data_IF_632930698074
#
_entry.id   IF_632930698074
#
_cell.length_a   1.000
_cell.length_b   1.000
_cell.length_c   1.000
_cell.angle_alpha   90.00
_cell.angle_beta   90.00
_cell.angle_gamma   90.00
#
_symmetry.space_group_name_H-M   'P 1'
#
loop_
_entity.id
_entity.type
_entity.pdbx_description
1 polymer ?
#
# COMPACT_ATOMS: atom_id res chain seq x y z
N UNK A 1 -11.35 -6.36 -0.06
CA UNK A 1 -12.39 -6.48 0.51
C UNK A 1 -13.50 -5.63 0.04
N UNK A 2 -13.89 -4.79 1.28
CA UNK A 2 -14.49 -3.27 0.60
C UNK A 2 -15.07 -3.13 -0.91
N UNK A 3 -13.59 -2.69 -1.37
CA UNK A 3 -13.76 -2.07 -2.40
C UNK A 3 -14.34 -3.30 -3.83
N UNK A 4 -14.12 -4.34 -3.29
CA UNK A 4 -13.97 -5.85 -4.38
C UNK A 4 -15.70 -5.72 -3.96
N UNK A 5 -16.54 -5.81 -2.41
CA UNK A 5 -17.99 -5.89 -2.30
C UNK A 5 -18.15 -4.92 -2.79
N UNK A 6 -17.66 -3.52 -3.02
CA UNK A 6 -18.65 -2.16 -3.34
C UNK A 6 -18.65 -2.74 -4.93
N UNK A 7 -17.70 -2.94 -6.00
CA UNK A 7 -17.70 -3.24 -7.34
C UNK A 7 -18.59 -4.52 -7.73
N UNK A 8 -19.10 -5.81 -6.81
CA UNK A 8 -19.60 -6.58 -6.54
C UNK A 8 -21.26 -6.13 -6.44
N UNK A 9 -21.45 -4.92 -5.74
CA UNK A 9 -22.73 -4.66 -5.27
C UNK A 9 -23.44 -3.77 -6.50
N UNK A 10 -22.98 -3.23 -7.15
CA UNK A 10 -23.46 -2.49 -8.96
C UNK A 10 -24.18 -3.70 -9.25
N UNK A 11 -25.04 -3.39 -10.11
CA UNK A 11 -26.35 -3.88 -10.56
C UNK A 11 -25.50 -4.82 -12.08
N UNK A 12 -25.59 -6.10 -12.39
CA UNK A 12 -25.92 -6.50 -13.52
C UNK A 12 -24.96 -5.54 -15.00
N UNK A 13 -26.15 -4.88 -14.81
CA UNK A 13 -26.25 -4.14 -16.31
C UNK A 13 -25.48 -2.87 -16.14
N UNK A 14 -25.24 -2.65 -15.03
CA UNK A 14 -24.53 -1.23 -14.92
C UNK A 14 -22.81 -2.03 -15.11
N UNK A 15 -22.53 -2.65 -14.40
CA UNK A 15 -21.11 -3.54 -13.69
C UNK A 15 -20.92 -4.11 -15.77
N UNK A 16 -22.08 -4.45 -16.51
CA UNK A 16 -21.57 -5.41 -17.73
C UNK A 16 -21.20 -4.30 -18.57
N UNK A 17 -21.67 -2.90 -18.88
CA UNK A 17 -21.53 -2.21 -19.52
C UNK A 17 -20.27 -1.69 -19.21
N UNK A 18 -19.75 -1.05 -18.15
CA UNK A 18 -18.36 -1.03 -17.74
C UNK A 18 -17.03 -1.62 -17.26
N UNK A 19 -17.38 -2.70 -17.27
CA UNK A 19 -16.72 -3.85 -17.40
C UNK A 19 -15.41 -4.38 -18.30
N UNK A 20 -15.56 -4.03 -19.35
CA UNK A 20 -14.19 -3.33 -20.43
C UNK A 20 -13.54 -2.41 -19.63
N UNK A 21 -13.74 -1.58 -19.07
CA UNK A 21 -12.88 -0.84 -18.69
C UNK A 21 -12.00 -1.11 -17.52
N UNK A 22 -12.20 -2.41 -16.44
CA UNK A 22 -11.59 -2.92 -15.78
C UNK A 22 -10.13 -2.99 -16.40
N UNK A 23 -8.81 -3.12 -16.07
CA UNK A 23 -7.72 -3.69 -16.23
C UNK A 23 -7.30 -4.52 -15.64
N UNK A 24 -6.29 -5.60 -16.13
CA UNK A 24 -6.07 -6.79 -15.50
C UNK A 24 -5.55 -7.49 -16.40
N UNK A 25 -4.94 -8.67 -15.93
CA UNK A 25 -4.29 -9.72 -16.66
C UNK A 25 -4.60 -10.65 -16.36
N UNK A 26 -4.80 -11.86 -17.04
CA UNK A 26 -5.03 -13.33 -16.72
C UNK A 26 -4.31 -13.78 -15.92
N UNK A 27 -4.13 -14.47 -14.88
CA UNK A 27 -3.27 -15.31 -14.11
C UNK A 27 -2.79 -16.63 -14.95
N UNK A 28 -1.78 -16.79 -15.31
CA UNK A 28 -1.34 -18.14 -15.68
C UNK A 28 -1.09 -19.15 -14.36
N UNK A 29 -2.22 -20.21 -14.73
CA UNK A 29 -2.40 -21.01 -13.85
C UNK A 29 -1.00 -22.05 -13.60
N UNK A 30 0.13 -22.45 -14.00
CA UNK A 30 0.52 -23.16 -14.26
C UNK A 30 2.04 -22.78 -13.64
N UNK A 31 1.68 -21.13 -13.40
CA UNK A 31 2.83 -20.26 -12.54
C UNK A 31 2.58 -19.76 -11.01
N UNK A 32 1.33 -20.14 -10.81
CA UNK A 32 0.67 -19.92 -9.54
C UNK A 32 1.67 -20.47 -8.38
N UNK A 33 2.42 -21.50 -8.38
CA UNK A 33 2.65 -22.35 -7.22
C UNK A 33 1.91 -22.91 -6.42
N UNK A 34 0.13 -23.47 -7.16
CA UNK A 34 0.01 -23.75 -5.99
C UNK A 34 0.32 -25.46 -5.68
N UNK A 35 0.03 -25.95 -4.05
CA UNK A 35 0.67 -26.84 -4.06
C UNK A 35 -0.47 -27.65 -3.36
N UNK A 36 -0.40 -29.28 -3.79
CA UNK A 36 -1.77 -30.50 -4.03
C UNK A 36 -2.40 -29.62 -2.30
N UNK A 37 -1.25 -29.50 -1.04
CA UNK A 37 -1.89 -28.85 0.39
C UNK A 37 -3.24 -27.92 0.34
N UNK A 38 -2.48 -26.64 -0.56
CA UNK A 38 -3.09 -25.65 -0.48
C UNK A 38 -4.27 -25.71 -1.45
N UNK A 39 -4.58 -26.57 -2.54
CA UNK A 39 -5.57 -26.79 -3.22
C UNK A 39 -7.09 -27.78 -1.85
N UNK A 40 -5.95 -28.59 -1.39
CA UNK A 40 -7.37 -29.37 -0.33
C UNK A 40 -7.74 -28.45 0.80
N UNK A 41 -7.21 -27.64 1.36
CA UNK A 41 -7.23 -26.77 2.04
C UNK A 41 -7.68 -25.63 2.35
N UNK A 42 -7.69 -25.38 0.94
CA UNK A 42 -8.50 -24.03 0.36
C UNK A 42 -10.11 -24.25 -0.36
N UNK A 43 -10.37 -25.35 -0.03
CA UNK A 43 -11.74 -26.60 -0.94
C UNK A 43 -12.62 -25.68 0.36
N UNK A 44 -13.45 -25.28 -0.33
CA UNK A 44 -14.95 -24.64 0.22
C UNK A 44 -14.60 -22.48 0.14
N UNK A 45 -13.23 -22.61 0.30
CA UNK A 45 -13.20 -20.94 0.40
C UNK A 45 -12.67 -20.44 -0.90
N UNK A 46 -13.46 -18.98 -0.81
CA UNK A 46 -12.67 -18.04 -2.30
C UNK A 46 -11.58 -17.35 -1.43
N UNK A 47 -10.21 -17.24 -1.58
CA UNK A 47 -9.26 -17.13 -1.41
C UNK A 47 -8.17 -16.10 -2.41
N UNK A 48 -8.55 -15.01 -2.10
CA UNK A 48 -8.06 -13.47 -3.24
C UNK A 48 -6.90 -12.57 -2.63
N UNK A 49 -6.43 -12.46 -3.15
CA UNK A 49 -5.24 -11.49 -2.88
C UNK A 49 -5.22 -9.98 -2.82
N UNK A 50 -4.76 -8.96 -2.37
CA UNK A 50 -5.11 -7.91 -2.23
C UNK A 50 -3.87 -6.76 -1.99
N UNK A 51 -3.81 -6.22 -3.19
CA UNK A 51 -2.57 -5.11 -3.42
C UNK A 51 -3.19 -3.60 -3.61
N UNK A 52 -2.63 -2.57 -2.40
CA UNK A 52 -2.56 -1.36 -2.46
C UNK A 52 -1.25 -0.83 -3.24
N UNK A 53 -1.11 -0.59 -4.23
CA UNK A 53 -0.27 0.33 -5.38
C UNK A 53 0.31 1.36 -5.34
N UNK A 54 1.40 1.58 -4.65
CA UNK A 54 2.24 3.22 -4.54
C UNK A 54 2.55 3.36 -5.93
N UNK A 55 1.54 4.19 -6.60
CA UNK A 55 2.10 4.89 -8.01
C UNK A 55 3.07 6.26 -7.76
N UNK A 56 3.72 6.59 -7.21
CA UNK A 56 4.65 7.82 -7.40
C UNK A 56 5.21 7.90 -8.40
N UNK A 57 4.62 9.06 -9.35
CA UNK A 57 5.51 9.28 -10.36
C UNK A 57 6.43 9.32 -10.64
N UNK A 58 7.65 8.86 -9.48
CA UNK A 58 9.32 8.90 -9.63
C UNK A 58 9.87 7.63 -9.87
N UNK A 59 8.61 6.33 -10.05
CA UNK A 59 9.17 4.86 -10.13
C UNK A 59 8.84 4.37 -11.39
N UNK A 60 8.84 5.09 -12.19
CA UNK A 60 8.75 4.49 -13.42
C UNK A 60 9.38 3.26 -14.22
N UNK A 61 11.02 2.94 -13.82
CA UNK A 61 11.99 2.44 -13.96
C UNK A 61 11.76 1.09 -13.27
N UNK A 62 11.14 1.33 -12.10
CA UNK A 62 11.18 0.26 -10.72
C UNK A 62 10.04 -0.70 -10.57
N UNK A 63 8.83 0.08 -11.44
CA UNK A 63 7.98 -0.76 -11.41
C UNK A 63 6.87 -0.69 -9.76
N UNK A 64 5.56 -0.45 -9.94
CA UNK A 64 4.84 0.31 -8.73
C UNK A 64 5.12 -1.21 -7.93
N UNK A 65 5.73 -1.08 -6.69
CA UNK A 65 5.69 -1.68 -5.05
C UNK A 65 4.32 -1.95 -4.75
N UNK A 66 3.87 -3.08 -4.19
CA UNK A 66 2.83 -3.63 -3.58
C UNK A 66 2.71 -3.31 -1.81
N UNK A 67 2.78 -2.06 -1.65
CA UNK A 67 2.80 -1.29 -0.25
C UNK A 67 1.77 -1.80 0.90
N UNK A 68 0.88 -2.38 0.61
CA UNK A 68 -0.39 -3.30 0.97
C UNK A 68 -0.58 -4.74 0.49
N UNK A 69 -0.60 -5.75 1.45
CA UNK A 69 -0.81 -6.92 0.61
C UNK A 69 -1.52 -7.54 1.94
N UNK A 70 -2.81 -7.87 1.35
CA UNK A 70 -3.84 -8.81 2.14
C UNK A 70 -4.26 -9.97 1.64
N UNK A 71 -4.65 -11.29 2.13
CA UNK A 71 -5.11 -12.06 1.81
C UNK A 71 -6.68 -12.16 2.59
N UNK A 72 -7.61 -12.34 1.43
CA UNK A 72 -9.10 -12.75 1.98
C UNK A 72 -9.37 -13.81 1.66
N UNK A 73 -9.99 -14.63 2.76
CA UNK A 73 -10.75 -15.86 2.47
C UNK A 73 -12.23 -15.89 2.70
N UNK A 74 -12.85 -16.05 1.67
CA UNK A 74 -14.35 -16.06 2.02
C UNK A 74 -14.95 -17.70 2.24
N UNK A 75 -15.72 -17.85 3.18
CA UNK A 75 -16.22 -19.22 3.37
C UNK A 75 -17.38 -19.22 2.55
N UNK A 76 -17.45 -20.08 1.53
CA UNK A 76 -18.86 -20.04 0.24
C UNK A 76 -19.87 -20.40 1.61
N UNK A 77 -19.78 -20.90 2.63
CA UNK A 77 -21.00 -21.60 3.24
C UNK A 77 -21.58 -20.82 4.26
N UNK A 78 -20.69 -20.45 5.31
CA UNK A 78 -20.93 -19.15 6.52
C UNK A 78 -21.47 -17.87 6.08
N UNK A 79 -20.42 -17.29 4.62
CA UNK A 79 -20.37 -16.06 3.99
C UNK A 79 -19.36 -15.42 5.07
N UNK A 80 -18.29 -15.71 5.74
CA UNK A 80 -17.63 -15.15 6.55
C UNK A 80 -16.60 -14.83 5.78
N UNK A 81 -15.92 -13.51 5.74
CA UNK A 81 -14.90 -13.39 5.27
C UNK A 81 -13.57 -12.92 6.32
N UNK A 82 -12.35 -13.95 6.05
CA UNK A 82 -10.95 -12.96 6.87
C UNK A 82 -10.13 -12.63 6.65
N UNK A 83 -9.33 -11.55 7.12
CA UNK A 83 -8.31 -10.86 6.31
C UNK A 83 -6.82 -11.29 7.20
N UNK A 84 -6.39 -11.32 6.27
CA UNK A 84 -4.76 -11.46 6.91
C UNK A 84 -3.74 -10.32 6.05
N UNK A 85 -3.61 -9.66 7.00
CA UNK A 85 -1.79 -8.57 5.88
C UNK A 85 -0.66 -9.01 6.11
N UNK A 86 -0.31 -8.88 5.33
CA UNK A 86 1.18 -9.79 4.77
C UNK A 86 2.10 -8.93 5.28
N UNK A 87 3.02 -8.87 5.87
CA UNK A 87 3.88 -7.38 6.57
C UNK A 87 5.10 -7.04 4.88
N UNK A 88 5.06 -6.05 4.18
CA UNK A 88 5.45 -5.59 2.96
C UNK A 88 6.79 -5.69 3.30
N UNK A 89 7.51 -5.32 4.40
CA UNK A 89 9.02 -5.90 4.56
C UNK A 89 9.38 -7.48 4.80
N UNK A 90 8.37 -8.77 4.77
CA UNK A 90 8.37 -9.59 4.91
C UNK A 90 9.25 -10.49 4.10
N UNK A 91 10.63 -11.08 4.66
CA UNK A 91 11.21 -11.73 3.92
C UNK A 91 10.87 -13.37 3.13
N UNK A 92 10.38 -12.97 2.09
CA UNK A 92 10.01 -14.34 1.18
C UNK A 92 10.49 -15.23 -0.32
N UNK A 93 10.41 -16.13 -0.43
CA UNK A 93 10.70 -16.81 -1.49
C UNK A 93 9.93 -16.41 -2.86
N UNK A 94 11.05 -15.66 -4.15
CA UNK A 94 10.25 -15.43 -5.50
C UNK A 94 10.34 -16.64 -5.98
N UNK A 95 8.87 -16.90 -7.23
CA UNK A 95 9.34 -17.75 -8.04
C UNK A 95 10.52 -18.51 -8.81
N UNK A 96 11.47 -17.49 -8.81
CA UNK A 96 12.77 -17.52 -9.67
C UNK A 96 13.99 -17.96 -7.89
N UNK A 97 13.16 -18.67 -7.22
CA UNK A 97 14.49 -19.25 -5.86
C UNK A 97 14.82 -18.09 -5.57
N UNK A 98 14.72 -16.81 -5.55
CA UNK A 98 15.63 -15.79 -4.99
C UNK A 98 14.57 -15.24 -3.57
N UNK A 99 15.44 -14.74 -2.47
CA UNK A 99 14.88 -14.09 -1.25
C UNK A 99 14.52 -12.72 -1.68
N UNK A 100 13.30 -12.12 -1.23
CA UNK A 100 12.98 -10.89 -1.20
C UNK A 100 12.28 -10.16 -0.05
N UNK A 101 12.22 -9.15 0.25
CA UNK A 101 10.89 -8.46 0.39
C UNK A 101 9.41 -8.61 -0.46
N UNK A 102 8.53 -8.82 0.63
CA UNK A 102 7.21 -9.63 -0.27
C UNK A 102 6.72 -8.45 -1.08
N UNK A 103 7.21 -6.74 -0.86
CA UNK A 103 6.98 -6.52 -1.65
C UNK A 103 7.71 -6.30 -2.74
N UNK A 104 7.88 -6.39 -3.46
CA UNK A 104 9.01 -6.79 -4.39
C UNK A 104 8.64 -7.59 -5.13
N UNK A 105 8.06 -8.37 -5.58
CA UNK A 105 7.39 -9.52 -6.05
C UNK A 105 6.35 -8.77 -7.47
N UNK A 106 5.63 -7.58 -6.58
CA UNK A 106 4.79 -6.90 -7.46
C UNK A 106 5.35 -6.17 -8.64
N UNK A 107 6.83 -5.43 -7.98
CA UNK A 107 7.56 -4.59 -8.90
C UNK A 107 8.28 -5.66 -9.88
N UNK A 108 8.43 -7.01 -9.71
CA UNK A 108 9.45 -7.79 -10.25
C UNK A 108 8.74 -8.23 -11.83
N UNK A 109 7.65 -8.73 -11.44
CA UNK A 109 6.29 -9.15 -11.95
C UNK A 109 5.21 -9.36 -12.42
N UNK A 110 4.84 -8.47 -11.59
CA UNK A 110 3.01 -8.03 -11.50
C UNK A 110 2.18 -8.74 -10.51
N UNK A 111 1.25 -8.62 -10.79
CA UNK A 111 0.14 -9.44 -10.30
C UNK A 111 0.33 -10.88 -9.90
N UNK A 112 0.62 -11.49 -11.23
CA UNK A 112 1.55 -13.13 -11.43
C UNK A 112 2.35 -13.67 -10.38
N UNK A 113 3.56 -12.67 -10.52
CA UNK A 113 5.01 -13.05 -9.37
C UNK A 113 4.17 -12.87 -7.96
N UNK A 114 3.45 -11.71 -7.59
CA UNK A 114 3.01 -11.41 -6.33
C UNK A 114 2.31 -12.16 -5.90
N UNK A 115 0.90 -12.64 -6.54
CA UNK A 115 0.44 -13.59 -6.27
C UNK A 115 0.71 -15.65 -6.03
N UNK A 116 2.08 -15.56 -7.02
CA UNK A 116 2.52 -16.82 -7.03
C UNK A 116 3.60 -17.40 -6.02
N UNK A 117 4.29 -15.85 -5.39
CA UNK A 117 5.12 -15.85 -4.10
C UNK A 117 4.13 -15.77 -2.73
N UNK A 118 3.12 -15.29 -2.93
CA UNK A 118 2.23 -15.77 -1.72
C UNK A 118 1.84 -17.01 -1.77
N UNK A 119 1.44 -17.52 -2.94
CA UNK A 119 0.71 -18.94 -2.55
C UNK A 119 2.40 -20.11 -2.35
N UNK A 120 3.19 -19.76 -2.86
CA UNK A 120 4.14 -20.56 -2.32
C UNK A 120 4.72 -20.67 -1.13
N UNK A 121 4.46 -19.44 -0.72
CA UNK A 121 5.71 -19.25 0.98
C UNK A 121 4.43 -19.80 1.77
N UNK A 122 3.22 -19.13 1.54
CA UNK A 122 1.97 -19.39 2.37
C UNK A 122 0.81 -20.48 1.99
N UNK A 123 1.75 -21.78 1.44
CA UNK A 123 0.80 -22.97 1.20
C UNK A 123 -1.01 -22.11 0.79
N UNK A 124 -0.83 -21.38 -0.19
CA UNK A 124 -2.25 -20.97 -0.42
C UNK A 124 -2.46 -21.37 -1.96
N UNK A 125 -4.04 -21.40 -1.91
CA UNK A 125 -4.77 -21.76 -3.56
C UNK A 125 -5.70 -20.42 -3.65
N UNK A 126 -4.27 -19.29 -4.27
CA UNK A 126 -4.76 -17.75 -4.89
C UNK A 126 -5.29 -18.00 -6.00
N UNK A 127 -6.45 -18.11 -7.12
CA UNK A 127 -6.48 -17.71 -8.00
C UNK A 127 -6.80 -15.99 -8.33
N UNK A 128 -7.19 -15.64 -7.70
CA UNK A 128 -7.97 -14.22 -7.96
C UNK A 128 -7.14 -13.10 -7.30
N UNK A 129 -6.88 -12.20 -7.98
CA UNK A 129 -6.43 -10.69 -7.29
C UNK A 129 -7.24 -9.44 -7.69
N UNK A 130 -7.20 -8.46 -6.47
CA UNK A 130 -7.47 -7.14 -6.77
C UNK A 130 -6.32 -6.15 -6.73
N UNK A 131 -5.91 -5.54 -7.36
CA UNK A 131 -5.23 -4.36 -7.10
C UNK A 131 -5.83 -2.86 -7.21
N UNK A 132 -5.17 -2.18 -6.41
CA UNK A 132 -6.01 -0.65 -6.39
C UNK A 132 -4.67 0.58 -5.67
N UNK A 133 -4.76 1.54 -6.83
CA UNK A 133 -3.88 2.78 -6.35
C UNK A 133 -4.67 3.29 -4.76
N UNK A 134 -3.81 3.88 -4.17
CA UNK A 134 -4.82 5.30 -2.72
C UNK A 134 -5.93 6.18 -3.56
N UNK A 135 -5.73 6.31 -4.78
CA UNK A 135 -7.10 7.59 -5.12
C UNK A 135 -8.15 6.33 -5.33
N UNK A 136 -8.57 5.26 -5.40
CA UNK A 136 -9.35 4.54 -5.90
C UNK A 136 -9.83 4.36 -3.99
N UNK A 137 -9.25 4.51 -3.01
CA UNK A 137 -9.35 4.65 -1.76
C UNK A 137 -10.14 6.08 -1.06
N UNK A 138 -10.02 7.30 -1.52
CA UNK A 138 -10.35 8.32 -1.56
C UNK A 138 -11.34 8.10 -2.37
N UNK A 139 -11.67 8.17 -3.54
CA UNK A 139 -12.85 8.06 -4.20
C UNK A 139 -14.15 7.23 -4.01
N UNK A 140 -13.78 5.98 -3.32
CA UNK A 140 -14.59 5.03 -2.59
C UNK A 140 -15.79 5.93 -1.45
N UNK A 141 -14.32 5.86 -0.18
CA UNK A 141 -14.68 6.54 0.87
C UNK A 141 -15.34 7.55 0.64
N UNK A 142 -15.22 8.69 -0.15
CA UNK A 142 -15.95 10.02 -0.45
C UNK A 142 -17.25 9.94 -0.64
N UNK A 143 -17.43 8.62 -1.82
CA UNK A 143 -18.66 8.39 -1.94
C UNK A 143 -19.62 7.91 -1.43
N UNK A 144 -19.37 6.92 -0.35
CA UNK A 144 -19.76 6.49 0.90
C UNK A 144 -20.23 7.54 1.55
N UNK A 145 -19.64 8.55 1.77
CA UNK A 145 -20.03 10.03 2.43
C UNK A 145 -18.83 9.83 3.50
N UNK A 146 -17.74 9.25 3.75
CA UNK A 146 -17.05 9.27 4.70
C UNK A 146 -16.85 8.25 5.70
N UNK A 147 -16.10 7.62 6.64
CA UNK A 147 -15.94 6.56 7.19
C UNK A 147 -15.69 6.99 9.11
N UNK A 148 -16.28 6.55 9.77
CA UNK A 148 -16.18 6.75 11.39
C UNK A 148 -14.82 6.04 12.12
N UNK A 149 -13.98 6.62 12.35
CA UNK A 149 -12.68 5.74 12.79
C UNK A 149 -12.46 6.94 14.27
N UNK A 150 -11.94 5.96 15.53
CA UNK A 150 -11.16 6.41 16.56
C UNK A 150 -9.85 6.37 16.14
N UNK A 151 -9.32 7.73 16.42
CA UNK A 151 -7.66 8.09 15.99
C UNK A 151 -7.16 8.22 17.59
N UNK A 152 -6.67 6.61 17.53
CA UNK A 152 -6.36 6.80 18.76
C UNK A 152 -4.64 7.51 19.24
N UNK A 153 -4.19 7.86 20.27
CA UNK A 153 -3.11 8.19 20.61
C UNK A 153 -1.73 7.36 20.38
N UNK A 154 -0.74 7.92 19.81
CA UNK A 154 0.29 6.78 19.56
C UNK A 154 0.65 6.37 21.30
N UNK A 155 0.92 4.94 21.13
CA UNK A 155 1.63 4.18 22.61
C UNK A 155 2.80 5.04 23.54
N UNK A 156 3.69 5.45 22.55
CA UNK A 156 4.98 6.28 22.80
C UNK A 156 4.54 7.81 23.21
N UNK A 157 3.26 7.92 23.18
CA UNK A 157 3.61 9.51 23.62
C UNK A 157 3.70 10.84 22.63
N UNK A 158 3.85 10.50 21.21
CA UNK A 158 4.23 11.11 20.30
C UNK A 158 3.06 12.06 19.84
N UNK A 159 2.63 13.09 19.98
CA UNK A 159 1.42 14.00 19.41
C UNK A 159 1.90 13.50 17.36
N UNK A 160 0.88 12.56 17.11
CA UNK A 160 0.64 11.92 15.53
C UNK A 160 0.10 12.97 14.84
N UNK A 161 -0.78 14.41 15.10
CA UNK A 161 -1.17 15.18 14.30
C UNK A 161 -0.49 15.56 13.80
N UNK A 162 0.88 16.35 14.08
CA UNK A 162 1.76 16.71 12.40
C UNK A 162 1.57 15.68 11.40
N UNK A 163 1.72 14.91 11.65
CA UNK A 163 2.50 12.99 11.41
C UNK A 163 1.13 13.22 10.07
N UNK A 164 -0.09 12.71 10.64
CA UNK A 164 -1.41 12.71 10.05
C UNK A 164 -1.45 13.70 8.80
N UNK A 165 -1.22 15.40 9.63
CA UNK A 165 -1.50 15.75 8.18
C UNK A 165 -0.14 16.29 7.34
N UNK A 166 0.51 15.58 7.44
CA UNK A 166 2.05 15.21 6.12
C UNK A 166 1.16 14.06 5.04
N UNK A 167 0.53 13.37 5.84
CA UNK A 167 0.11 12.24 5.08
C UNK A 167 -0.84 13.20 4.09
N UNK A 168 -2.02 14.03 4.96
CA UNK A 168 -2.86 14.65 4.22
C UNK A 168 -2.41 15.55 3.02
N UNK A 169 -1.49 16.32 3.23
CA UNK A 169 -0.87 17.27 2.11
C UNK A 169 -0.53 16.30 1.12
N UNK A 170 0.47 15.11 1.38
CA UNK A 170 0.51 14.04 0.29
C UNK A 170 0.02 13.80 -0.57
N UNK A 171 -1.59 13.29 0.11
CA UNK A 171 -2.45 12.79 -0.08
C UNK A 171 -3.47 13.49 -1.12
N UNK A 172 -3.60 14.87 -0.96
CA UNK A 172 -3.80 16.39 -1.63
C UNK A 172 -3.20 16.65 -3.30
N UNK A 173 -2.00 16.31 -2.87
CA UNK A 173 -1.25 16.31 -3.81
C UNK A 173 -0.96 15.44 -4.96
N UNK A 174 -1.09 13.83 -4.94
CA UNK A 174 -1.58 12.75 -5.21
C UNK A 174 -2.74 12.51 -5.95
N UNK A 175 -3.92 13.12 -5.85
CA UNK A 175 -5.49 13.33 -5.75
C UNK A 175 -5.77 13.90 -6.11
N UNK A 176 -5.40 15.32 -5.75
CA UNK A 176 -6.26 16.40 -6.64
C UNK A 176 -7.57 16.45 -5.79
N UNK A 177 -7.55 15.88 -4.67
CA UNK A 177 -8.86 15.90 -3.95
C UNK A 177 -8.75 17.05 -2.25
N UNK A 178 -9.19 18.10 -2.20
CA UNK A 178 -9.09 18.77 -1.13
C UNK A 178 -9.47 18.18 0.60
N UNK A 179 -8.88 18.68 1.70
CA UNK A 179 -9.51 17.87 2.57
C UNK A 179 -8.80 18.89 4.01
N UNK A 180 -9.70 18.64 4.79
CA UNK A 180 -8.91 19.91 5.93
C UNK A 180 -8.35 18.98 6.64
N UNK A 181 -6.86 19.00 7.68
CA UNK A 181 -6.30 18.60 8.31
C UNK A 181 -6.93 18.12 9.67
N UNK A 182 -6.01 16.99 9.83
CA UNK A 182 -6.48 16.81 11.92
C UNK A 182 -6.32 17.90 12.68
N UNK A 183 -7.53 17.81 13.46
CA UNK A 183 -7.09 19.02 14.60
C UNK A 183 -7.16 18.46 16.08
N UNK A 184 -7.64 17.38 16.02
CA UNK A 184 -7.68 16.32 17.42
C UNK A 184 -7.67 14.69 17.20
N UNK A 185 -7.62 14.24 18.25
CA UNK A 185 -7.55 12.59 18.29
C UNK A 185 -9.21 12.62 18.41
N UNK A 186 -9.29 11.02 19.05
CA UNK A 186 -10.64 10.50 19.34
C UNK A 186 -11.37 10.11 18.15
N UNK A 187 -12.70 9.57 18.49
CA UNK A 187 -13.51 9.36 17.49
C UNK A 187 -13.62 10.63 16.36
N UNK A 188 -13.75 10.14 15.34
CA UNK A 188 -14.27 11.52 14.21
C UNK A 188 -14.77 10.54 12.51
N UNK A 189 -15.49 11.51 11.99
CA UNK A 189 -16.13 10.73 11.43
C UNK A 189 -15.35 11.54 9.65
N UNK A 190 -14.54 10.80 9.19
CA UNK A 190 -13.15 10.76 8.30
C UNK A 190 -13.45 10.97 6.69
N UNK A 191 -12.84 11.91 5.71
CA UNK A 191 -13.23 11.79 4.45
C UNK A 191 -12.27 11.12 3.64
N UNK A 192 -12.38 10.98 2.93
CA UNK A 192 -11.81 9.78 1.62
C UNK A 192 -9.63 9.79 1.90
N UNK A 193 -9.80 11.20 1.81
CA UNK A 193 -8.17 11.77 1.99
C UNK A 193 -7.51 11.88 3.39
N UNK A 194 -8.23 12.00 4.51
CA UNK A 194 -8.42 11.98 5.71
C UNK A 194 -7.88 10.39 6.21
N UNK A 195 -8.87 9.68 5.72
CA UNK A 195 -9.12 8.07 6.13
C UNK A 195 -7.62 7.78 5.56
N UNK A 196 -7.34 7.99 4.09
CA UNK A 196 -6.25 7.46 3.35
C UNK A 196 -4.88 8.04 3.75
N UNK A 197 -4.77 9.19 4.59
CA UNK A 197 -3.62 9.25 5.25
C UNK A 197 -3.71 8.83 6.75
N UNK A 198 -4.79 8.26 7.17
CA UNK A 198 -4.86 7.88 9.11
C UNK A 198 -4.49 6.09 8.35
N UNK A 199 -4.51 5.43 7.15
CA UNK A 199 -3.93 3.95 6.64
C UNK A 199 -2.50 4.21 6.39
N UNK A 200 -1.93 5.48 5.72
CA UNK A 200 -0.54 5.09 5.60
C UNK A 200 0.07 5.64 6.84
N UNK A 201 -0.39 5.87 7.70
CA UNK A 201 0.35 6.84 9.25
C UNK A 201 1.44 5.25 9.65
N UNK A 202 2.76 5.43 9.83
CA UNK A 202 3.38 4.76 10.34
C UNK A 202 4.33 5.27 11.58
N UNK A 203 3.97 6.58 12.00
CA UNK A 203 4.56 7.22 13.13
C UNK A 203 3.95 6.61 14.51
N UNK A 204 4.15 6.53 15.46
CA UNK A 204 3.45 6.70 16.85
C UNK A 204 3.49 5.20 17.45
N UNK A 205 4.89 4.19 17.15
CA UNK A 205 4.64 2.98 18.23
C UNK A 205 4.48 1.97 16.91
N UNK A 206 4.86 0.66 16.69
CA UNK A 206 4.75 0.13 16.08
C UNK A 206 4.66 0.06 14.73
N UNK A 207 5.51 1.00 13.80
CA UNK A 207 5.41 1.21 12.53
C UNK A 207 4.70 0.70 11.79
N UNK A 208 4.94 -0.42 10.55
CA UNK A 208 4.59 -1.69 9.55
C UNK A 208 3.29 -2.38 10.25
N UNK A 209 3.72 -2.84 11.63
CA UNK A 209 1.93 -3.53 12.18
C UNK A 209 0.44 -2.64 12.41
N UNK A 210 1.12 -1.40 13.08
CA UNK A 210 0.34 -0.49 13.18
C UNK A 210 -0.46 0.28 12.00
N UNK A 211 0.51 0.25 10.60
CA UNK A 211 -0.05 0.49 9.84
C UNK A 211 -0.98 -0.36 8.85
N UNK A 212 -0.43 -1.80 9.11
CA UNK A 212 -1.55 -2.53 8.39
C UNK A 212 -2.97 -2.92 9.61
N UNK A 213 -2.44 -2.43 10.54
CA UNK A 213 -3.77 -2.43 11.43
C UNK A 213 -5.03 -1.30 11.16
N UNK A 214 -4.52 -0.44 10.56
CA UNK A 214 -5.10 1.01 10.08
C UNK A 214 -5.80 0.58 8.71
N UNK A 215 -5.03 0.43 8.18
CA UNK A 215 -5.34 -0.65 7.03
C UNK A 215 -6.40 -1.54 7.14
N UNK A 216 -6.33 -2.61 7.62
CA UNK A 216 -7.61 -3.27 8.13
C UNK A 216 -8.57 -2.58 8.55
N UNK A 217 -8.57 -2.25 9.76
CA UNK A 217 -9.91 -1.09 10.01
C UNK A 217 -10.47 -0.24 9.10
N UNK A 218 -9.83 0.71 8.05
CA UNK A 218 -10.75 1.33 7.18
C UNK A 218 -11.36 0.28 6.06
N UNK A 219 -10.69 -0.82 5.70
CA UNK A 219 -10.87 -1.67 4.97
C UNK A 219 -12.65 -2.42 5.50
N UNK A 220 -12.62 -2.40 6.90
CA UNK A 220 -13.59 -2.85 7.55
C UNK A 220 -15.04 -1.76 7.21
N UNK A 221 -14.55 -0.50 8.04
CA UNK A 221 -15.59 0.23 8.12
C UNK A 221 -16.19 0.94 6.25
N UNK A 222 -15.15 0.62 4.90
CA UNK A 222 -15.65 0.88 3.83
C UNK A 222 -16.66 -0.30 4.16
N UNK A 223 -16.55 -1.68 3.73
CA UNK A 223 -17.23 -2.89 3.67
C UNK A 223 -18.47 -2.45 4.26
N UNK A 224 -18.83 -2.08 5.53
CA UNK A 224 -20.12 -1.69 6.51
C UNK A 224 -20.99 -0.72 5.79
N UNK A 225 -20.32 -0.01 5.46
CA UNK A 225 -20.83 1.19 4.68
C UNK A 225 -21.27 0.84 3.10
N UNK A 226 -20.45 0.19 2.65
CA UNK A 226 -20.94 -0.50 1.32
C UNK A 226 -22.15 -1.47 1.55
N UNK A 227 -22.34 -2.17 2.87
CA UNK A 227 -23.63 -3.03 2.51
C UNK A 227 -24.63 -2.48 2.05
N UNK A 228 -24.55 -0.92 3.29
CA UNK A 228 -26.32 -0.01 3.27
C UNK A 228 -26.25 1.01 2.49
N UNK A 229 -25.10 0.96 1.35
CA UNK A 229 -25.00 1.95 0.11
C UNK A 229 -26.01 1.38 -0.66
N UNK A 230 -26.50 2.76 -1.26
CA UNK A 230 -27.60 2.73 -2.10
C UNK A 230 -27.27 2.17 -3.58
N UNK A 231 -28.07 1.83 -4.58
CA UNK A 231 -27.56 1.46 -5.90
C UNK A 231 -27.03 2.93 -6.60
N UNK A 232 -27.63 3.94 -6.48
CA UNK A 232 -26.39 5.43 -6.57
C UNK A 232 -25.53 5.76 -6.86
N UNK A 233 -25.25 4.92 -5.29
CA UNK A 233 -23.67 5.07 -4.85
C UNK A 233 -22.91 4.49 -5.75
N UNK A 234 -23.27 3.13 -5.20
CA UNK A 234 -22.52 2.23 -5.86
C UNK A 234 -22.16 2.52 -7.32
N UNK A 235 -23.06 3.21 -7.96
CA UNK A 235 -22.80 3.35 -9.29
C UNK A 235 -22.36 4.20 -9.67
N UNK A 236 -21.36 5.88 -8.75
CA UNK A 236 -20.84 6.95 -8.74
C UNK A 236 -19.52 6.40 -8.24
N UNK A 237 -19.36 5.30 -7.33
CA UNK A 237 -17.70 4.82 -6.78
C UNK A 237 -17.26 3.65 -8.48
N UNK A 238 -18.26 3.58 -9.12
CA UNK A 238 -17.61 2.33 -10.36
C UNK A 238 -17.32 3.26 -11.12
N UNK A 239 -18.41 4.44 -11.27
CA UNK A 239 -17.96 5.17 -12.59
C UNK A 239 -16.32 6.35 -12.58
N UNK A 240 -16.33 6.29 -10.86
CA UNK A 240 -14.82 6.83 -10.82
C UNK A 240 -13.58 5.82 -10.27
N UNK A 241 -13.32 4.78 -10.02
CA UNK A 241 -12.51 3.96 -10.05
C UNK A 241 -12.26 2.91 -10.95
N UNK A 242 -13.19 2.42 -11.36
CA UNK A 242 -12.91 1.17 -12.80
C UNK A 242 -11.59 1.51 -13.05
N UNK A 243 -11.16 2.58 -13.76
CA UNK A 243 -9.60 2.91 -14.81
C UNK A 243 -8.90 2.76 -13.41
N UNK A 244 -8.98 2.91 -12.55
CA UNK A 244 -7.34 2.66 -11.48
C UNK A 244 -7.82 0.90 -10.42
N UNK A 245 -8.65 0.17 -10.56
CA UNK A 245 -8.60 -0.99 -10.29
C UNK A 245 -8.06 -1.87 -11.57
N UNK A 246 -7.44 -3.15 -11.36
CA UNK A 246 -7.23 -4.54 -11.50
C UNK A 246 -7.48 -5.43 -10.65
N UNK A 247 -8.07 -6.52 -11.74
CA UNK A 247 -8.40 -8.11 -11.27
C UNK A 247 -8.82 -8.89 -12.71
N UNK A 248 -8.46 -9.91 -12.45
CA UNK A 248 -8.49 -10.99 -13.26
C UNK A 248 -10.03 -11.98 -12.90
N UNK A 249 -10.89 -11.10 -12.06
CA UNK A 249 -12.16 -11.97 -12.12
C UNK A 249 -12.95 -11.11 -13.22
N UNK A 250 -13.95 -12.45 -13.66
CA UNK A 250 -14.73 -12.26 -14.58
C UNK A 250 -15.97 -11.44 -14.41
N UNK A 251 -16.43 -10.79 -15.30
CA UNK A 251 -17.91 -10.42 -15.19
C UNK A 251 -18.55 -11.66 -14.41
N UNK A 252 -18.94 -12.90 -14.87
CA UNK A 252 -19.90 -14.00 -14.41
C UNK A 252 -19.43 -14.29 -13.25
N UNK A 253 -17.84 -14.42 -12.69
CA UNK A 253 -17.63 -14.50 -11.21
C UNK A 253 -18.55 -13.29 -10.54
N UNK A 254 -17.96 -12.08 -11.04
CA UNK A 254 -18.55 -11.03 -10.19
C UNK A 254 -20.12 -10.59 -9.55
N UNK A 255 -20.61 -11.22 -10.90
CA UNK A 255 -22.09 -11.49 -10.57
C UNK A 255 -22.70 -12.40 -9.49
N UNK A 256 -21.66 -13.60 -10.11
CA UNK A 256 -22.30 -14.70 -8.80
C UNK A 256 -21.86 -14.16 -7.35
N UNK A 257 -20.70 -13.49 -6.84
CA UNK A 257 -20.56 -12.97 -5.97
C UNK A 257 -21.44 -11.55 -4.93
N UNK A 258 -21.54 -11.09 -6.39
CA UNK A 258 -22.55 -9.82 -5.95
C UNK A 258 -24.04 -10.09 -5.04
N UNK A 259 -24.29 -11.40 -5.44
CA UNK A 259 -25.56 -11.34 -4.87
C UNK A 259 -25.63 -11.82 -3.58
N UNK A 260 -24.67 -12.10 -3.19
CA UNK A 260 -24.73 -12.97 -1.68
C UNK A 260 -24.14 -11.42 -0.85
N UNK A 261 -23.63 -10.21 -1.56
CA UNK A 261 -23.42 -9.41 -1.05
C UNK A 261 -23.74 -9.02 0.61
N UNK A 262 -24.90 -8.82 0.78
CA UNK A 262 -25.62 -8.61 1.86
C UNK A 262 -25.51 -9.77 2.90
N UNK A 263 -25.27 -10.58 2.89
CA UNK A 263 -24.82 -12.16 3.44
C UNK A 263 -23.78 -12.12 3.72
N UNK A 264 -22.43 -11.38 3.25
CA UNK A 264 -21.48 -11.35 3.97
C UNK A 264 -21.23 -11.04 5.15
N UNK A 265 -20.48 -10.89 6.12
CA UNK A 265 -19.73 -11.07 7.35
C UNK A 265 -18.46 -11.04 7.20
N UNK A 266 -17.94 -9.37 8.09
CA UNK A 266 -17.07 -9.70 8.04
C UNK A 266 -16.19 -10.51 9.54
N UNK A 267 -15.27 -11.38 9.34
CA UNK A 267 -15.03 -12.11 10.51
C UNK A 267 -13.68 -11.52 11.63
N UNK A 268 -12.74 -12.23 11.63
CA UNK A 268 -11.34 -11.54 12.42
C UNK A 268 -10.11 -11.34 11.37
N UNK A 269 -9.40 -10.27 11.77
CA UNK A 269 -8.44 -9.96 10.69
C UNK A 269 -6.75 -10.08 11.55
N UNK A 270 -5.89 -10.56 10.95
CA UNK A 270 -4.54 -11.06 11.66
C UNK A 270 -3.39 -10.19 10.72
N UNK A 271 -2.44 -9.94 11.39
CA UNK A 271 -0.89 -9.75 10.68
C UNK A 271 0.11 -10.84 10.69
N UNK A 272 0.45 -10.89 9.50
CA UNK A 272 1.45 -12.58 9.27
C UNK A 272 2.85 -11.94 8.64
N UNK A 273 3.94 -11.78 8.90
CA UNK A 273 3.97 -13.24 10.42
C UNK A 273 3.63 -13.28 11.60
N UNK A 274 3.29 -14.09 12.40
CA UNK A 274 2.70 -14.13 13.81
C UNK A 274 4.26 -13.96 14.39
N UNK A 275 5.11 -14.70 14.34
CA UNK A 275 6.02 -14.40 15.33
C UNK A 275 7.59 -14.21 14.51
N UNK A 276 7.96 -13.37 14.35
CA UNK A 276 8.94 -12.42 13.51
C UNK A 276 9.99 -11.48 14.10
N UNK A 277 11.19 -11.49 13.88
CA UNK A 277 12.40 -10.69 14.34
C UNK A 277 12.65 -9.61 13.20
N UNK A 278 13.26 -8.56 13.00
CA UNK A 278 13.46 -8.20 12.06
C UNK A 278 14.96 -7.77 12.04
N UNK A 279 15.55 -8.22 10.70
CA UNK A 279 17.38 -7.73 10.41
C UNK A 279 17.59 -7.13 8.65
N UNK A 280 18.77 -6.57 9.17
CA UNK A 280 19.04 -5.93 8.32
C UNK A 280 20.15 -6.81 6.74
N UNK A 281 19.37 -7.40 5.68
CA UNK A 281 19.70 -8.25 4.79
C UNK A 281 19.92 -7.58 3.79
N UNK A 282 21.10 -8.10 2.65
CA UNK A 282 21.18 -7.72 1.65
C UNK A 282 19.70 -6.70 0.91
N UNK A 283 18.59 -6.91 0.63
CA UNK A 283 17.61 -6.65 0.36
C UNK A 283 16.93 -5.47 1.27
N UNK A 284 17.68 -5.45 2.64
CA UNK A 284 17.61 -3.94 3.12
C UNK A 284 17.10 -4.63 4.28
N UNK A 285 16.14 -3.95 5.21
CA UNK A 285 15.95 -3.99 6.81
C UNK A 285 14.39 -4.74 6.15
N UNK A 286 14.03 -6.03 6.88
CA UNK A 286 13.54 -7.22 6.27
C UNK A 286 12.88 -7.61 7.83
N UNK A 287 11.92 -7.96 7.89
CA UNK A 287 10.62 -8.93 8.64
C UNK A 287 10.59 -10.60 8.42
N UNK A 288 11.79 -11.00 8.89
CA UNK A 288 11.60 -12.23 9.27
C UNK A 288 10.90 -13.42 9.90
N UNK A 289 10.39 -14.08 9.71
CA UNK A 289 9.85 -14.74 10.68
C UNK A 289 10.41 -15.95 11.28
N UNK A 290 9.93 -16.10 12.47
CA UNK A 290 11.39 -16.81 13.02
C UNK A 290 11.00 -18.42 12.88
N UNK A 291 9.80 -18.83 12.79
CA UNK A 291 9.63 -20.16 12.10
C UNK A 291 8.38 -20.12 10.96
N UNK A 292 8.80 -19.78 9.64
CA UNK A 292 8.11 -20.05 8.49
C UNK A 292 6.40 -20.98 8.69
N UNK A 293 7.16 -22.08 8.87
CA UNK A 293 6.22 -23.62 8.65
C UNK A 293 5.15 -23.16 10.05
N UNK A 294 5.73 -23.17 10.80
CA UNK A 294 4.52 -22.85 11.97
C UNK A 294 3.73 -21.46 12.02
N UNK A 295 4.35 -21.13 11.39
CA UNK A 295 3.15 -19.36 11.18
C UNK A 295 2.50 -20.21 9.79
N UNK A 296 2.23 -20.91 8.77
CA UNK A 296 1.59 -20.92 8.06
C UNK A 296 0.72 -22.21 8.82
N UNK A 297 1.12 -23.35 8.97
CA UNK A 297 0.47 -24.01 10.09
C UNK A 297 -0.72 -23.09 10.93
N UNK A 298 -0.41 -21.74 11.50
CA UNK A 298 -1.47 -20.91 12.25
C UNK A 298 -2.05 -20.47 11.37
N UNK A 299 -1.42 -19.64 10.08
CA UNK A 299 -2.33 -19.22 9.02
C UNK A 299 -3.81 -20.04 8.27
N UNK A 300 -3.47 -21.30 8.17
CA UNK A 300 -4.38 -22.04 7.96
C UNK A 300 -5.33 -22.50 8.99
N UNK A 301 -4.71 -22.57 10.06
CA UNK A 301 -6.14 -22.60 11.30
C UNK A 301 -7.00 -21.60 11.53
N UNK A 302 -6.26 -20.25 11.12
CA UNK A 302 -7.28 -18.94 11.12
C UNK A 302 -7.89 -18.72 10.12
N UNK A 303 -7.60 -19.20 8.95
CA UNK A 303 -8.17 -18.61 7.62
C UNK A 303 -9.09 -19.67 7.13
N UNK A 304 -8.97 -21.31 7.61
CA UNK A 304 -10.18 -22.58 7.17
C UNK A 304 -10.26 -23.16 8.37
N UNK A 305 -9.66 -22.89 9.33
CA UNK A 305 -10.54 -23.42 10.93
C UNK A 305 -9.87 -25.16 10.51
N UNK A 306 -8.42 -25.38 9.69
CA UNK A 306 -8.00 -26.61 10.42
C UNK A 306 -6.58 -26.54 11.28
N UNK A 307 -7.20 -27.17 11.81
CA UNK A 307 -6.55 -27.33 13.46
C UNK A 307 -4.88 -28.59 13.20
N UNK A 308 -4.93 -29.40 11.81
CA UNK A 308 -3.72 -30.29 11.91
C UNK A 308 -3.08 -30.34 10.82
N UNK A 309 -3.25 -28.91 10.04
CA UNK A 309 -2.59 -28.30 8.60
C UNK A 309 -1.04 -28.90 8.65
N UNK A 310 -0.64 -29.53 7.80
CA UNK A 310 0.97 -29.48 7.73
C UNK A 310 1.78 -28.89 6.40
N UNK A 311 2.25 -28.02 6.51
CA UNK A 311 2.79 -27.15 5.50
C UNK A 311 3.45 -27.74 4.01
N UNK A 312 3.43 -27.82 3.33
CA UNK A 312 3.76 -28.45 2.03
C UNK A 312 5.57 -28.17 2.11
N UNK A 313 6.52 -29.25 1.48
CA UNK A 313 7.80 -29.40 1.65
C UNK A 313 8.36 -28.12 1.32
N UNK A 314 7.77 -27.57 0.07
CA UNK A 314 8.53 -26.48 -0.29
C UNK A 314 8.28 -25.20 0.81
N UNK A 315 7.37 -25.32 1.64
CA UNK A 315 7.20 -24.27 2.72
C UNK A 315 8.01 -24.51 3.57
N UNK A 316 8.58 -25.89 3.89
CA UNK A 316 9.47 -26.33 5.22
C UNK A 316 10.68 -25.87 4.61
N UNK A 317 11.05 -26.22 3.47
CA UNK A 317 12.23 -25.73 2.85
C UNK A 317 12.39 -24.57 3.04
N UNK A 318 11.45 -23.73 2.88
CA UNK A 318 11.74 -22.35 2.35
C UNK A 318 12.33 -21.69 4.42
N UNK A 319 11.35 -21.74 4.94
CA UNK A 319 11.71 -22.03 6.30
C UNK A 319 12.68 -22.41 7.20
N UNK A 320 13.29 -23.84 6.54
CA UNK A 320 14.94 -23.91 6.83
C UNK A 320 15.46 -22.70 6.56
N UNK A 321 15.76 -22.74 5.05
CA UNK A 321 16.88 -21.41 4.32
C UNK A 321 16.31 -20.07 4.72
N UNK A 322 15.22 -19.94 5.11
CA UNK A 322 15.51 -18.36 5.86
C UNK A 322 16.14 -18.30 7.49
N UNK A 323 15.30 -19.59 8.48
CA UNK A 323 16.26 -19.95 9.61
C UNK A 323 17.70 -19.51 9.21
N UNK A 324 18.24 -20.64 8.29
CA UNK A 324 19.89 -20.74 8.01
C UNK A 324 20.25 -18.99 7.77
N UNK A 325 19.54 -18.54 6.49
CA UNK A 325 20.19 -17.57 6.64
C UNK A 325 20.40 -16.40 7.40
N UNK A 326 19.69 -16.19 8.16
CA UNK A 326 19.66 -15.37 9.90
C UNK A 326 20.78 -15.66 10.28
N UNK A 327 20.71 -17.06 11.20
CA UNK A 327 22.27 -17.28 11.84
C UNK A 327 23.27 -16.71 11.06
N UNK A 328 23.60 -17.00 9.96
CA UNK A 328 24.33 -16.40 9.82
C UNK A 328 24.83 -15.16 9.52
N UNK A 329 24.32 -14.14 9.48
CA UNK A 329 24.53 -12.59 10.14
C UNK A 329 24.15 -12.61 11.17
N UNK A 330 24.20 -12.79 12.42
CA UNK A 330 24.42 -13.22 14.00
C UNK A 330 23.35 -12.06 14.42
N UNK A 331 22.09 -12.25 13.77
CA UNK A 331 21.02 -12.28 14.14
C UNK A 331 20.64 -12.58 15.76
N UNK A 332 20.59 -12.38 16.60
CA UNK A 332 20.94 -12.68 18.09
C UNK A 332 18.97 -13.06 18.25
N UNK A 333 18.31 -13.86 18.39
CA UNK A 333 16.63 -14.53 19.00
C UNK A 333 16.64 -13.83 20.43
N UNK A 334 16.60 -12.91 20.86
CA UNK A 334 15.85 -12.31 21.61
C UNK A 334 14.73 -12.24 21.91
N UNK A 335 13.98 -13.69 22.85
CA UNK A 335 13.02 -14.19 23.02
C UNK A 335 11.57 -13.31 24.06
N UNK A 336 12.32 -12.11 24.09
CA UNK A 336 11.04 -11.44 25.20
C UNK A 336 10.17 -10.58 24.32
N UNK A 337 9.16 -11.14 23.79
CA UNK A 337 7.55 -10.87 23.74
C UNK A 337 7.03 -10.94 24.78
N UNK A 338 6.29 -9.75 24.89
CA UNK A 338 5.43 -9.14 25.72
C UNK A 338 3.93 -9.65 25.09
N UNK A 339 3.05 -9.74 25.83
CA UNK A 339 1.64 -10.38 25.04
C UNK A 339 1.43 -9.42 23.76
N UNK A 340 1.97 -8.77 23.44
CA UNK A 340 1.48 -7.36 22.44
C UNK A 340 2.48 -7.57 21.30
N UNK A 341 3.40 -8.46 20.60
CA UNK A 341 4.08 -8.76 19.94
C UNK A 341 5.47 -7.28 19.69
N UNK A 342 5.67 -6.90 20.77
CA UNK A 342 6.78 -5.52 20.86
C UNK A 342 8.11 -6.00 21.40
N UNK A 343 8.97 -5.98 21.10
CA UNK A 343 10.86 -6.31 21.21
C UNK A 343 10.94 -4.59 22.08
N UNK A 344 11.41 -5.46 23.52
CA UNK A 344 11.56 -3.69 24.40
C UNK A 344 12.93 -3.48 23.78
N UNK A 345 13.84 -3.27 22.74
CA UNK A 345 15.13 -2.83 22.83
C UNK A 345 14.80 -2.05 21.84
N UNK A 346 15.09 -0.99 21.69
CA UNK A 346 14.73 0.53 21.37
C UNK A 346 16.20 1.12 21.13
N UNK A 347 17.46 0.14 20.50
CA UNK A 347 18.73 1.10 21.27
C UNK A 347 19.77 0.56 20.03
N UNK A 348 19.07 1.37 18.78
CA UNK A 348 19.57 1.15 17.47
C UNK A 348 18.73 1.35 16.08
N UNK A 349 18.08 2.37 16.10
CA UNK A 349 17.55 2.89 14.69
C UNK A 349 17.97 3.94 14.49
N UNK A 350 18.97 4.38 13.67
CA UNK A 350 19.51 5.26 13.09
C UNK A 350 18.49 5.63 12.09
N UNK A 351 18.01 6.87 12.52
CA UNK A 351 17.40 7.39 11.08
C UNK A 351 18.08 7.92 10.18
N UNK A 352 18.92 6.73 9.42
CA UNK A 352 19.39 7.15 7.61
C UNK A 352 18.86 6.98 6.66
N UNK A 353 17.52 6.33 6.75
CA UNK A 353 16.42 6.71 5.18
C UNK A 353 16.58 8.18 5.37
N UNK A 354 17.06 9.38 4.97
CA UNK A 354 17.13 9.74 4.12
C UNK A 354 16.19 9.78 2.76
N UNK A 355 14.82 9.96 3.04
CA UNK A 355 14.08 10.13 1.88
C UNK A 355 14.71 11.49 0.94
N UNK A 356 14.94 11.30 0.44
CA UNK A 356 16.16 12.30 -0.57
C UNK A 356 15.13 12.74 -1.57
N UNK A 357 14.04 13.95 -0.80
CA UNK A 357 13.14 14.37 -1.72
C UNK A 357 12.31 15.96 -0.53
N UNK A 358 12.99 16.75 -0.93
CA UNK A 358 12.54 18.07 -0.97
C UNK A 358 13.32 19.31 0.40
N UNK A 359 14.09 19.65 0.20
CA UNK A 359 14.74 20.86 0.89
C UNK A 359 13.41 21.66 1.58
N UNK A 360 13.31 21.85 2.10
CA UNK A 360 12.30 23.30 2.81
C UNK A 360 13.37 23.92 4.04
N UNK A 361 13.43 25.20 3.61
CA UNK A 361 14.58 25.98 4.52
C UNK A 361 14.05 26.02 5.89
N UNK A 362 15.35 25.80 6.64
CA UNK A 362 15.15 25.91 8.11
C UNK A 362 14.04 27.06 8.71
N UNK A 363 14.25 26.78 9.84
CA UNK A 363 14.20 27.69 11.40
C UNK A 363 15.02 26.79 12.16
N UNK A 364 16.12 27.38 12.36
CA UNK A 364 17.02 27.82 13.73
C UNK A 364 16.13 28.35 14.88
N UNK A 365 16.21 27.98 16.27
CA UNK A 365 15.47 28.30 17.16
C UNK A 365 17.23 27.81 18.44
N UNK A 366 17.84 29.19 18.66
CA UNK A 366 18.84 28.78 19.81
C UNK A 366 18.21 29.25 20.73
N UNK A 367 18.39 28.57 21.96
CA UNK A 367 18.68 28.55 23.05
C UNK A 367 18.80 28.33 24.33
N UNK A 368 20.02 28.21 24.74
CA UNK A 368 20.68 27.90 26.39
C UNK A 368 20.20 26.37 26.96
N UNK A 369 21.91 26.80 27.13
CA UNK A 369 22.94 27.18 28.07
C UNK A 369 23.54 26.73 29.45
N UNK A 370 24.48 26.47 29.52
CA UNK A 370 25.32 26.62 30.73
C UNK A 370 25.79 25.32 31.40
N UNK A 371 26.81 25.51 31.56
CA UNK A 371 28.07 24.76 32.53
C UNK A 371 29.07 24.90 32.23
N UNK A 372 30.86 25.31 32.41
CA UNK A 372 31.47 25.40 32.93
C UNK A 372 32.86 24.40 32.32
N UNK A 373 33.87 25.41 32.68
CA UNK A 373 35.54 25.01 33.15
C UNK A 373 36.33 24.10 31.48
N UNK A 374 37.50 24.75 31.61
CA UNK A 374 38.50 25.27 31.78
C UNK A 374 39.64 25.92 31.19
N UNK A 375 40.38 26.19 31.30
CA UNK A 375 41.99 26.55 30.53
C UNK A 375 42.12 26.32 29.33
N UNK A 376 42.89 27.24 28.51
CA UNK A 376 43.85 28.12 28.61
C UNK A 376 44.85 28.21 27.42
N UNK A 377 45.09 29.60 27.07
CA UNK A 377 46.35 30.09 26.50
C UNK A 377 46.26 30.20 25.37
N UNK A 378 46.61 30.54 24.03
CA UNK A 378 47.01 31.90 23.72
C UNK A 378 47.14 32.74 22.72
N UNK A 379 47.43 34.25 22.65
CA UNK A 379 46.97 35.09 21.36
C UNK A 379 47.68 34.88 20.51
N UNK A 380 47.22 34.99 19.38
CA UNK A 380 47.58 36.43 18.44
C UNK A 380 47.23 37.12 17.51
N UNK A 381 47.09 38.21 17.36
CA UNK A 381 47.19 39.53 16.32
C UNK A 381 46.21 39.34 15.12
N UNK A 382 45.51 39.86 14.54
CA UNK A 382 45.50 41.19 13.75
C UNK A 382 45.38 40.88 12.08
N UNK A 383 44.19 42.45 11.95
CA UNK A 383 44.26 42.59 10.55
C UNK A 383 42.53 42.87 9.95
N UNK A 384 42.35 44.24 10.51
CA UNK A 384 41.57 45.08 10.21
C UNK A 384 41.38 45.19 8.10
N UNK A 385 40.60 45.22 7.75
CA UNK A 385 40.14 46.24 7.14
C UNK A 385 38.57 45.93 6.21
N UNK A 386 38.23 47.19 6.42
CA UNK A 386 36.64 47.25 5.67
C UNK A 386 36.36 47.93 3.99
N UNK A 387 35.50 48.51 4.40
CA UNK A 387 34.59 48.12 2.54
C UNK A 387 34.73 48.65 1.66
N UNK A 388 34.79 49.14 0.42
CA UNK A 388 34.13 50.06 -0.40
C UNK A 388 32.90 49.98 -1.05
N UNK A 389 31.73 50.84 -1.16
CA UNK A 389 30.84 51.34 -1.77
C UNK A 389 31.15 51.59 -3.39
N UNK A 390 29.73 51.21 -4.37
CA UNK A 390 29.34 52.24 -4.84
C UNK A 390 30.38 52.05 -6.67
N UNK A 391 29.11 51.90 -7.33
CA UNK A 391 28.75 52.91 -8.66
C UNK A 391 27.67 51.91 -9.83
N UNK A 392 26.90 52.08 -9.86
CA UNK A 392 26.42 53.29 -10.29
C UNK A 392 27.09 53.07 -12.05
N UNK A 393 25.64 52.81 -13.25
CA UNK A 393 25.87 52.73 -14.50
C UNK A 393 24.34 52.72 -15.41
N UNK A 394 23.94 53.53 -16.02
CA UNK A 394 22.69 53.76 -16.57
C UNK A 394 23.31 52.69 -18.18
N UNK A 395 22.90 52.55 -19.13
CA UNK A 395 22.05 53.17 -20.15
C UNK A 395 21.40 51.99 -20.97
N UNK A 396 20.43 52.24 -21.80
CA UNK A 396 19.47 52.55 -22.87
C UNK A 396 19.92 51.29 -24.16
N UNK A 397 18.99 50.98 -24.64
CA UNK A 397 18.81 50.75 -26.33
C UNK A 397 18.07 49.69 -26.34
N UNK A 398 16.79 50.50 -27.25
CA UNK A 398 15.72 50.27 -28.25
C UNK A 398 15.79 48.97 -29.09
N UNK A 399 15.30 47.64 -29.72
CA UNK A 399 15.29 47.50 -30.87
C UNK A 399 14.03 46.74 -31.45
N UNK A 400 13.17 47.71 -31.68
CA UNK A 400 12.04 47.20 -32.90
C UNK A 400 12.23 46.32 -33.87
N UNK A 401 11.59 44.97 -34.36
CA UNK A 401 10.70 45.22 -35.95
C UNK A 401 10.72 43.61 -35.45
N UNK A 402 9.63 43.33 -36.07
CA UNK A 402 8.13 42.83 -36.68
C UNK A 402 8.79 42.10 -38.28
N UNK A 403 7.86 41.19 -37.90
CA UNK A 403 7.12 40.87 -39.40
C UNK A 403 6.47 39.63 -39.72
N UNK A 404 5.49 39.34 -39.72
CA UNK A 404 4.15 39.20 -40.83
C UNK A 404 4.37 37.87 -41.58
N UNK A 405 2.73 37.14 -41.10
CA UNK A 405 2.49 36.03 -41.78
C UNK A 405 2.03 36.69 -43.10
N UNK A 406 2.28 35.26 -44.10
CA UNK A 406 0.91 35.08 -44.82
C UNK A 406 0.11 34.29 -44.76
N UNK A 407 -1.12 34.16 -44.67
CA UNK A 407 -2.31 33.29 -45.06
C UNK A 407 -2.37 33.30 -47.22
N UNK A 408 -2.64 31.87 -47.59
CA UNK A 408 -3.32 31.97 -48.44
C UNK A 408 -3.35 30.24 -48.51
N UNK A 409 -4.53 29.50 -48.94
CA UNK A 409 -6.07 29.87 -49.48
C UNK A 409 -6.61 28.67 -50.31
N UNK A 410 -7.68 28.41 -50.15
CA UNK A 410 -8.50 27.64 -51.24
C UNK A 410 -8.37 26.56 -52.57
N UNK A 411 -9.57 25.36 -52.40
CA UNK A 411 -9.63 25.22 -53.38
C UNK A 411 -9.53 23.43 -52.73
N UNK A 412 -10.39 22.92 -53.11
CA UNK A 412 -12.17 22.59 -54.04
C UNK A 412 -12.31 20.96 -54.64
N UNK A 413 -13.36 20.45 -54.28
CA UNK A 413 -14.14 19.48 -55.21
C UNK A 413 -13.79 18.05 -55.59
N UNK A 414 -14.62 17.46 -55.54
CA UNK A 414 -14.47 16.49 -56.35
C UNK A 414 -15.00 14.69 -55.78
N UNK A 415 -16.16 14.67 -55.47
CA UNK A 415 -17.13 13.66 -56.03
C UNK A 415 -17.50 12.72 -56.71
N UNK A 416 -18.13 11.93 -56.38
CA UNK A 416 -18.48 10.47 -57.05
C UNK A 416 -18.10 9.23 -57.07
N UNK A 417 -19.08 8.22 -56.50
CA UNK A 417 -19.42 7.40 -56.76
C UNK A 417 -19.21 6.23 -55.98
N UNK A 418 -19.79 5.59 -55.56
CA UNK A 418 -20.84 4.48 -56.24
C UNK A 418 -20.80 2.62 -56.09
N UNK A 419 -21.40 1.96 -55.29
CA UNK A 419 -21.16 0.72 -55.59
C UNK A 419 -21.35 -0.45 -54.35
N UNK A 420 -22.95 -0.84 -54.46
CA UNK A 420 -23.86 -1.36 -53.77
C UNK A 420 -23.19 -2.81 -54.39
N UNK A 421 -23.62 -4.28 -53.06
CA UNK A 421 -23.24 -5.17 -53.28
C UNK A 421 -22.62 -6.56 -53.18
N UNK A 422 -22.59 -6.97 -52.30
CA UNK A 422 -23.23 -8.10 -51.81
C UNK A 422 -23.04 -8.69 -50.64
#
# INVERSE_FOLDING_TARGET
>A
MGVLILLITATVAVVAAKWGKIGGVALNPDKLAISEEAEISGTGYLTVALFGLDTRATDEEMGARSDTIMVASLNRETKEIKLVSVYRDTLLQLSDGTYNKANAAYAYGGEEEAVAMLNKNLDLNIEHYVSVDFSVLVHVIDALGGIDINVEEAENGIDIIPYLNNYVVEVIKNTGVDSAPFTQLGQQHLNGVQATAYARLRYGGGDDYKRTERQREVLEQIAIKAQKAKLSTINKIIDKVFDNVKTNFTLTETIAYAKDVKSYKFGETQGFPYESTTANLDVGDSVVATDLASDVTKLHQFLFGENDYTPSSTVQSISEDIANSTYDTGVSYDTEYNEYGYSQDYSGYDSSYTDNSYGTGGYQDSSYGDGSSGNGYTEDTGGDYGPPSDGGGTDSGSGDSNSQIPDTGTGDSGDIGGGSLE
#
